data_IF_842006931850
#
_entry.id   IF_842006931850
#
_cell.length_a   1.000
_cell.length_b   1.000
_cell.length_c   1.000
_cell.angle_alpha   90.00
_cell.angle_beta   90.00
_cell.angle_gamma   90.00
#
_symmetry.space_group_name_H-M   'P 1'
#
loop_
_entity.id
_entity.type
_entity.pdbx_description
1 polymer ?
#
# COMPACT_ATOMS: atom_id res chain seq x y z
N UNK A 1 -12.34 11.77 13.85
CA UNK A 1 -12.27 10.90 12.86
C UNK A 1 -11.16 11.23 11.57
N UNK A 2 -10.74 10.73 11.28
CA UNK A 2 -9.88 10.90 10.25
C UNK A 2 -10.32 10.54 8.44
N UNK A 3 -10.34 11.54 7.90
CA UNK A 3 -11.05 11.56 6.26
C UNK A 3 -10.24 10.77 5.41
N UNK A 4 -10.62 10.60 4.26
CA UNK A 4 -10.01 9.52 3.12
C UNK A 4 -9.18 10.79 2.52
N UNK A 5 -9.26 11.72 2.44
CA UNK A 5 -8.35 12.46 1.73
C UNK A 5 -7.37 13.17 2.61
N UNK A 6 -7.12 13.07 4.10
CA UNK A 6 -6.38 13.43 5.49
C UNK A 6 -5.76 12.63 5.29
N UNK A 7 -6.00 10.72 5.22
CA UNK A 7 -5.25 9.38 5.26
C UNK A 7 -4.21 9.46 3.92
N UNK A 8 -4.93 9.96 2.72
CA UNK A 8 -4.31 9.94 1.40
C UNK A 8 -2.83 10.79 1.40
N UNK A 9 -3.19 11.77 2.13
CA UNK A 9 -2.11 13.14 2.49
C UNK A 9 -0.81 12.35 2.93
N UNK A 10 -1.22 12.17 4.27
CA UNK A 10 -0.58 11.59 5.02
C UNK A 10 0.23 10.36 4.35
N UNK A 11 -0.40 9.14 3.85
CA UNK A 11 0.25 7.92 2.84
C UNK A 11 1.09 8.48 2.08
N UNK A 12 1.17 9.51 1.57
CA UNK A 12 1.47 9.34 0.29
C UNK A 12 2.91 10.71 0.68
N UNK A 13 2.82 11.45 1.79
CA UNK A 13 3.80 12.26 2.53
C UNK A 13 4.92 11.15 2.95
N UNK A 14 4.40 10.45 3.82
CA UNK A 14 5.27 9.57 5.12
C UNK A 14 5.40 8.17 4.67
N UNK A 15 4.58 7.94 3.53
CA UNK A 15 5.10 5.68 3.53
C UNK A 15 6.25 5.50 2.28
N UNK A 16 6.81 4.29 3.03
CA UNK A 16 8.16 4.03 2.37
C UNK A 16 8.04 3.96 0.57
N UNK A 17 6.52 3.53 0.53
CA UNK A 17 5.82 3.38 -0.75
C UNK A 17 6.02 4.45 -1.97
N UNK A 18 6.05 5.82 -0.95
CA UNK A 18 5.95 7.23 -2.09
C UNK A 18 6.97 7.87 -1.82
N UNK A 19 8.32 7.52 -1.00
CA UNK A 19 9.26 8.29 -0.37
C UNK A 19 9.56 9.34 -2.03
N UNK A 20 9.56 9.24 -3.01
CA UNK A 20 9.47 9.99 -4.04
C UNK A 20 8.47 11.44 -4.44
N UNK A 21 7.41 11.35 -3.27
CA UNK A 21 6.86 12.67 -3.29
C UNK A 21 7.03 13.61 -1.82
N UNK A 22 8.20 13.88 -1.83
CA UNK A 22 8.88 15.06 -0.62
C UNK A 22 7.75 15.97 -0.23
N UNK A 23 7.26 16.96 0.37
CA UNK A 23 6.08 18.21 0.60
C UNK A 23 6.17 19.01 -0.70
N UNK A 24 6.85 19.37 -1.20
CA UNK A 24 7.34 19.98 -2.14
C UNK A 24 6.37 19.26 -3.44
N UNK A 25 6.71 18.29 -3.59
CA UNK A 25 5.91 16.96 -5.04
C UNK A 25 4.63 17.03 -4.54
N UNK A 26 4.08 16.94 -3.38
CA UNK A 26 2.62 17.35 -3.28
C UNK A 26 2.13 18.40 -2.79
N UNK A 27 2.89 19.51 -2.68
CA UNK A 27 2.37 20.94 -3.00
C UNK A 27 1.82 21.50 -4.12
N UNK A 28 3.10 20.78 -5.00
CA UNK A 28 2.83 21.28 -6.60
C UNK A 28 1.39 20.22 -7.38
N UNK A 29 1.19 19.15 -6.67
CA UNK A 29 0.29 18.28 -7.12
C UNK A 29 -0.79 18.72 -6.83
N UNK A 30 -0.99 19.08 -5.51
CA UNK A 30 -2.48 19.82 -5.18
C UNK A 30 -2.40 21.28 -5.47
N UNK A 31 -1.60 21.70 -5.89
CA UNK A 31 -1.93 23.45 -6.44
C UNK A 31 -1.55 24.11 -4.69
N UNK A 32 -1.26 23.86 -4.33
CA UNK A 32 -0.85 24.24 -2.41
C UNK A 32 0.12 24.74 -2.04
N UNK A 33 0.47 25.68 -1.40
CA UNK A 33 1.76 25.78 -0.56
C UNK A 33 2.14 24.74 0.33
N UNK A 34 3.37 24.94 0.30
CA UNK A 34 4.26 24.02 0.89
C UNK A 34 3.78 23.81 2.99
N UNK A 35 3.33 25.11 3.37
CA UNK A 35 2.75 25.40 4.49
C UNK A 35 1.63 24.63 4.32
N UNK A 36 1.00 25.08 4.19
CA UNK A 36 -1.08 24.52 3.74
C UNK A 36 -0.64 23.13 3.81
N UNK A 37 0.43 22.42 2.94
CA UNK A 37 0.75 20.96 3.31
C UNK A 37 1.06 20.55 4.56
N UNK A 38 2.07 21.21 5.07
CA UNK A 38 2.73 20.59 6.50
C UNK A 38 1.36 20.96 7.54
N UNK A 39 0.64 22.16 7.16
CA UNK A 39 -0.65 22.64 8.16
C UNK A 39 -1.09 21.37 8.16
N UNK A 40 -1.88 20.96 7.03
CA UNK A 40 -2.93 19.81 7.25
C UNK A 40 -2.60 18.40 7.20
N UNK A 41 -1.35 17.89 7.34
CA UNK A 41 -0.61 17.09 7.86
C UNK A 41 -0.43 16.87 9.46
N UNK A 42 -0.17 18.00 9.51
CA UNK A 42 0.10 18.18 11.28
C UNK A 42 -1.48 18.16 11.87
N UNK A 43 -2.56 18.55 10.99
CA UNK A 43 -3.56 18.33 11.84
C UNK A 43 -4.16 17.01 11.83
N UNK A 44 -4.56 16.28 10.10
CA UNK A 44 -4.25 15.04 10.43
C UNK A 44 -3.81 13.78 10.94
N UNK A 45 -2.41 14.26 11.21
CA UNK A 45 -1.53 13.73 12.46
C UNK A 45 -2.55 14.08 13.77
N UNK A 46 -2.74 14.94 14.30
CA UNK A 46 -2.93 15.08 15.57
C UNK A 46 -4.63 13.99 15.68
N UNK A 47 -5.06 13.92 14.48
CA UNK A 47 -6.38 13.62 14.27
C UNK A 47 -5.98 11.71 14.43
N UNK A 48 -5.34 11.79 13.72
CA UNK A 48 -4.63 10.22 13.65
C UNK A 48 -4.10 9.72 15.25
N UNK A 49 -3.20 10.12 15.79
CA UNK A 49 -3.12 10.12 17.09
C UNK A 49 -4.04 10.07 18.15
N UNK A 50 -5.28 10.99 18.25
CA UNK A 50 -6.07 10.82 19.12
C UNK A 50 -7.45 9.48 18.69
N UNK A 51 -7.36 9.34 17.20
CA UNK A 51 -8.45 7.70 16.80
C UNK A 51 -7.43 6.96 17.68
N UNK A 52 -6.06 6.26 17.31
CA UNK A 52 -5.16 5.50 18.43
C UNK A 52 -5.26 5.53 19.60
N UNK A 53 -4.88 6.53 20.46
CA UNK A 53 -5.35 6.77 21.61
C UNK A 53 -6.22 6.20 22.02
N UNK A 54 -7.15 6.59 21.42
CA UNK A 54 -8.90 5.80 21.81
C UNK A 54 -9.70 4.68 21.26
N UNK A 55 -8.64 4.00 20.27
CA UNK A 55 -8.43 2.92 19.95
C UNK A 55 -7.51 1.69 21.08
N UNK A 56 -6.23 2.32 21.71
CA UNK A 56 -5.81 2.18 22.47
C UNK A 56 -5.98 1.85 24.33
N UNK A 57 -7.12 3.14 24.37
CA UNK A 57 -7.72 3.18 25.60
C UNK A 57 -8.65 2.24 25.69
N UNK A 58 -9.20 1.36 24.53
CA UNK A 58 -10.27 0.59 25.20
C UNK A 58 -9.76 -0.68 25.56
N UNK A 59 -10.30 -1.45 26.56
CA UNK A 59 -9.51 -2.57 26.87
C UNK A 59 -9.57 -3.67 25.96
N UNK A 60 -8.61 -4.18 25.63
CA UNK A 60 -8.84 -5.69 24.82
C UNK A 60 -9.41 -6.67 25.07
N UNK A 61 -10.87 -6.93 24.53
CA UNK A 61 -11.77 -7.63 24.70
C UNK A 61 -11.39 -8.81 24.01
N UNK A 62 -10.16 -9.63 24.69
CA UNK A 62 -9.70 -10.88 24.36
C UNK A 62 -10.91 -11.92 23.57
N UNK A 63 -11.91 -11.76 24.22
CA UNK A 63 -13.94 -12.78 23.50
C UNK A 63 -13.66 -12.21 22.13
N UNK A 64 -13.08 -11.41 21.33
CA UNK A 64 -13.58 -11.04 20.13
C UNK A 64 -12.21 -12.05 19.08
N UNK A 65 -11.48 -12.37 19.27
CA UNK A 65 -10.03 -13.06 18.97
C UNK A 65 -10.70 -14.51 18.02
N UNK A 66 -12.18 -15.22 18.44
CA UNK A 66 -12.67 -16.34 17.49
C UNK A 66 -13.05 -15.65 16.01
N UNK A 67 -12.15 -16.00 15.01
CA UNK A 67 -12.29 -15.90 13.47
C UNK A 67 -13.32 -16.63 13.24
N UNK A 68 -14.34 -15.44 13.12
CA UNK A 68 -15.94 -15.95 11.77
C UNK A 68 -15.43 -16.78 10.98
N UNK A 69 -14.95 -18.10 11.01
CA UNK A 69 -14.83 -18.81 9.97
C UNK A 69 -16.25 -18.76 9.05
N UNK A 70 -15.74 -17.64 8.28
CA UNK A 70 -17.00 -17.44 7.19
C UNK A 70 -17.10 -19.24 6.40
N UNK A 71 -18.51 -19.11 6.60
CA UNK A 71 -18.90 -20.44 6.14
C UNK A 71 -18.74 -20.78 4.37
N UNK A 72 -18.01 -21.79 4.30
CA UNK A 72 -17.64 -21.95 3.20
C UNK A 72 -18.95 -22.73 2.28
N UNK A 73 -19.43 -21.69 1.79
CA UNK A 73 -21.15 -22.36 0.87
C UNK A 73 -19.99 -22.58 -0.28
N UNK A 74 -20.67 -24.17 -0.84
CA UNK A 74 -20.46 -25.01 -1.64
C UNK A 74 -20.51 -24.51 -3.32
N UNK A 75 -19.37 -24.34 -3.94
CA UNK A 75 -19.27 -24.03 -4.86
C UNK A 75 -18.93 -25.32 -5.46
N UNK A 76 -19.50 -25.77 -6.78
CA UNK A 76 -19.81 -27.04 -7.66
C UNK A 76 -18.65 -26.66 -8.40
N UNK A 77 -17.78 -27.62 -8.50
CA UNK A 77 -17.41 -28.31 -9.73
C UNK A 77 -17.34 -27.83 -11.17
N UNK A 78 -16.00 -27.26 -11.91
CA UNK A 78 -15.80 -27.83 -13.43
C UNK A 78 -13.94 -27.95 -13.50
N UNK A 79 -13.39 -29.39 -14.14
CA UNK A 79 -12.22 -29.28 -13.89
C UNK A 79 -11.61 -28.78 -15.41
N UNK A 80 -10.85 -27.73 -15.66
CA UNK A 80 -9.99 -27.83 -16.50
C UNK A 80 -8.72 -27.95 -16.91
N UNK A 81 -8.14 -28.66 -17.20
CA UNK A 81 -6.48 -28.40 -18.32
C UNK A 81 -5.11 -28.36 -17.83
N UNK A 82 -4.78 -29.17 -17.42
CA UNK A 82 -3.10 -29.30 -17.83
C UNK A 82 -2.71 -28.78 -19.03
N UNK A 83 -1.49 -27.48 -18.76
CA UNK A 83 -0.99 -27.30 -20.00
C UNK A 83 0.29 -27.01 -19.52
N UNK A 84 1.72 -26.73 -20.14
CA UNK A 84 2.77 -27.35 -19.80
C UNK A 84 3.47 -26.85 -19.52
N UNK A 85 4.74 -27.40 -19.38
CA UNK A 85 5.97 -26.55 -18.96
C UNK A 85 6.47 -25.69 -19.59
N UNK A 86 7.17 -24.48 -19.05
CA UNK A 86 7.55 -23.41 -19.43
C UNK A 86 9.10 -23.47 -20.67
N UNK A 87 9.29 -23.07 -22.15
CA UNK A 87 10.50 -23.46 -22.94
C UNK A 87 11.68 -22.78 -21.92
N UNK A 88 12.70 -23.67 -22.64
CA UNK A 88 14.12 -23.01 -22.31
C UNK A 88 14.38 -21.94 -22.75
N UNK A 89 15.09 -20.52 -22.17
CA UNK A 89 15.90 -19.68 -22.62
C UNK A 89 16.77 -19.65 -23.95
N UNK A 90 17.24 -19.46 -25.06
CA UNK A 90 17.59 -19.29 -25.84
C UNK A 90 19.31 -18.84 -25.00
N UNK A 91 20.33 -19.43 -25.37
CA UNK A 91 21.83 -19.33 -24.90
C UNK A 91 22.14 -18.18 -26.18
N UNK A 92 22.72 -16.95 -25.48
CA UNK A 92 23.34 -15.87 -26.51
C UNK A 92 24.54 -16.55 -26.82
N UNK A 93 24.95 -16.82 -27.53
CA UNK A 93 26.23 -17.42 -28.48
C UNK A 93 26.54 -16.25 -29.15
N UNK A 94 27.66 -14.79 -28.57
CA UNK A 94 28.16 -14.12 -29.49
C UNK A 94 29.83 -14.87 -29.79
N UNK A 95 29.80 -15.22 -30.78
CA UNK A 95 31.20 -15.19 -31.49
C UNK A 95 31.94 -13.97 -31.16
N UNK A 96 33.53 -13.61 -31.11
CA UNK A 96 34.09 -13.09 -31.82
C UNK A 96 34.42 -11.21 -31.46
N UNK A 97 35.31 -10.51 -31.13
CA UNK A 97 36.13 -9.38 -32.14
C UNK A 97 37.42 -9.99 -32.47
N UNK A 98 37.35 -10.63 -34.13
CA UNK A 98 38.35 -10.31 -35.17
C UNK A 98 38.23 -9.05 -35.62
N UNK A 99 39.61 -8.45 -34.84
CA UNK A 99 39.82 -7.00 -35.62
C UNK A 99 41.39 -6.58 -35.67
N UNK A 100 42.22 -7.25 -36.44
CA UNK A 100 43.11 -6.45 -37.31
C UNK A 100 43.61 -5.11 -36.47
#
# INVERSE_FOLDING_TARGET
MITRGEAQLLASTYLPGNLRAQIPAVARELGITEDNVRQRCSRAKRKLTQAVRAEMEQPIDLTAAAPRRARCVTARRTPRRRDPPWPPRPTRTRRSPDRA
#
